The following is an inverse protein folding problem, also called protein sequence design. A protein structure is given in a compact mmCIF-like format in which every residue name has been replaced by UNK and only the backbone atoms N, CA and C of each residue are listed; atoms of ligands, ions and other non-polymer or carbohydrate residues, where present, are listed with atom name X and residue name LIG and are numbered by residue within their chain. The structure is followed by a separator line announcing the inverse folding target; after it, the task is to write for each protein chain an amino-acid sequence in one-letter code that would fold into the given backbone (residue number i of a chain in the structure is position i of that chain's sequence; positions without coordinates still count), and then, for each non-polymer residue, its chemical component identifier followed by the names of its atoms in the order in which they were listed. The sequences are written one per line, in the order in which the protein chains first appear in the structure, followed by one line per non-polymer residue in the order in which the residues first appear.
data_IF_768810388564
#
_entry.id   IF_768810388564
#
_cell.length_a   1.000
_cell.length_b   1.000
_cell.length_c   1.000
_cell.angle_alpha   90.00
_cell.angle_beta   90.00
_cell.angle_gamma   90.00
#
_symmetry.space_group_name_H-M   'P 1'
#
loop_
_entity.id
_entity.type
_entity.pdbx_description
1 polymer ?
#
# COMPACT_ATOMS: atom_id res chain seq x y z
N UNK A 1 0.33 -0.15 -19.44
CA UNK A 1 -0.59 -0.88 -18.21
C UNK A 1 0.05 -1.05 -16.93
N UNK A 2 0.99 -0.86 -16.23
CA UNK A 2 1.74 -0.93 -15.34
C UNK A 2 0.90 0.09 -14.22
N UNK A 3 1.56 1.23 -14.93
CA UNK A 3 0.87 3.20 -13.95
C UNK A 3 -0.23 2.58 -13.78
N UNK A 4 -1.13 2.25 -14.16
CA UNK A 4 -2.81 1.87 -13.92
C UNK A 4 -2.99 1.26 -12.64
N UNK A 5 -2.41 0.02 -12.70
CA UNK A 5 -2.06 -0.56 -11.59
C UNK A 5 -1.96 -0.48 -10.31
N UNK A 6 -0.92 0.62 -10.41
CA UNK A 6 -0.12 1.19 -9.19
C UNK A 6 -1.13 2.32 -8.74
N UNK A 7 -1.61 3.16 -9.66
CA UNK A 7 -2.47 4.28 -9.34
C UNK A 7 -4.14 3.58 -8.66
N UNK A 8 -4.31 2.43 -9.23
CA UNK A 8 -5.36 1.51 -8.99
C UNK A 8 -5.52 1.19 -6.89
N UNK A 9 -4.12 0.51 -6.83
CA UNK A 9 -3.37 -0.01 -5.44
C UNK A 9 -3.79 1.33 -4.84
N UNK A 10 -2.63 2.30 -4.86
CA UNK A 10 -2.61 3.22 -4.23
C UNK A 10 -3.98 3.70 -3.87
N UNK A 11 -5.17 4.12 -4.79
CA UNK A 11 -6.35 4.39 -4.07
C UNK A 11 -7.16 3.34 -3.85
N UNK A 12 -7.03 2.46 -3.59
CA UNK A 12 -7.89 0.91 -2.83
C UNK A 12 -7.12 1.20 -1.25
N UNK A 13 -5.77 1.11 -1.10
CA UNK A 13 -5.19 1.21 -0.12
C UNK A 13 -5.44 2.81 0.61
N UNK A 14 -5.82 3.61 0.23
CA UNK A 14 -5.98 4.88 0.65
C UNK A 14 -7.96 5.02 1.59
N UNK A 15 -8.30 4.01 0.71
CA UNK A 15 -9.73 3.75 1.21
C UNK A 15 -9.86 2.69 2.34
N UNK A 16 -8.97 1.64 2.44
CA UNK A 16 -8.72 0.71 2.98
C UNK A 16 -8.21 1.72 4.92
N UNK A 17 -7.36 2.22 4.44
CA UNK A 17 -6.79 3.61 5.56
C UNK A 17 -7.87 3.97 5.92
N UNK A 18 -9.09 4.61 4.90
CA UNK A 18 -10.04 5.70 5.72
C UNK A 18 -11.66 4.37 6.56
N UNK A 19 -11.19 3.16 6.10
CA UNK A 19 -12.19 2.66 6.36
C UNK A 19 -11.64 1.96 8.16
N UNK A 20 -10.48 1.53 8.15
CA UNK A 20 -9.88 1.84 9.73
C UNK A 20 -9.83 2.78 10.12
N UNK A 21 -9.82 3.83 9.67
CA UNK A 21 -9.84 5.17 10.31
C UNK A 21 -11.56 5.33 11.02
N UNK A 22 -12.60 5.40 10.71
CA UNK A 22 -14.05 4.93 10.77
C UNK A 22 -13.95 3.63 11.60
N UNK A 23 -13.98 2.58 11.86
CA UNK A 23 -13.48 1.62 12.01
C UNK A 23 -13.50 1.50 13.53
N UNK A 24 -11.88 2.80 13.69
CA UNK A 24 -11.40 2.78 14.86
C UNK A 24 -11.86 3.25 15.83
N UNK A 25 -12.70 5.12 14.93
CA UNK A 25 -13.44 5.82 15.50
C UNK A 25 -14.46 5.38 16.32
N UNK A 26 -15.11 4.82 15.99
CA UNK A 26 -17.06 4.14 16.09
C UNK A 26 -16.94 2.68 16.94
N UNK A 27 -15.09 1.96 17.41
CA UNK A 27 -14.76 1.42 18.41
C UNK A 27 -14.47 2.22 19.08
N UNK A 28 -14.16 3.33 19.89
CA UNK A 28 -13.73 4.39 20.75
C UNK A 28 -12.16 4.39 20.85
N UNK A 29 -11.44 3.86 19.79
CA UNK A 29 -10.01 3.30 19.76
C UNK A 29 -9.38 4.50 19.08
N UNK A 30 -8.15 4.92 19.24
CA UNK A 30 -7.30 6.06 18.62
C UNK A 30 -7.44 5.91 16.77
N UNK A 31 -8.33 6.83 16.20
CA UNK A 31 -8.62 6.38 14.55
C UNK A 31 -6.84 6.70 14.06
N UNK A 32 -6.28 8.04 14.43
CA UNK A 32 -4.94 8.11 13.37
C UNK A 32 -3.79 7.18 13.45
N UNK A 33 -3.13 6.23 14.72
CA UNK A 33 -2.99 5.31 14.81
C UNK A 33 -3.36 4.34 14.25
N UNK A 34 -4.29 3.84 13.78
CA UNK A 34 -5.28 2.42 12.84
C UNK A 34 -4.99 3.24 11.62
N UNK A 35 -5.34 4.68 11.33
CA UNK A 35 -5.08 4.69 9.65
C UNK A 35 -3.58 4.83 9.29
N UNK A 36 -2.67 5.41 10.17
CA UNK A 36 -1.00 5.21 10.12
C UNK A 36 -0.67 4.01 9.51
N UNK A 37 -1.47 2.79 10.91
CA UNK A 37 -0.67 1.59 10.43
C UNK A 37 -0.95 0.72 9.33
N UNK A 38 -2.25 1.22 8.98
CA UNK A 38 -2.72 0.86 7.41
C UNK A 38 -2.24 1.75 6.10
N UNK A 39 -1.36 2.78 6.49
CA UNK A 39 -1.27 3.46 5.40
C UNK A 39 0.62 2.85 5.61
N UNK A 40 1.28 2.66 6.49
CA UNK A 40 2.76 1.75 6.52
C UNK A 40 2.88 0.60 5.95
N UNK A 41 1.33 -0.21 6.26
CA UNK A 41 1.93 -1.53 5.95
C UNK A 41 1.49 -1.38 4.32
N UNK A 42 0.88 -1.00 3.67
CA UNK A 42 0.79 -0.72 2.52
C UNK A 42 2.27 -0.01 1.79
N UNK A 43 2.60 0.76 2.49
CA UNK A 43 3.88 0.94 1.56
C UNK A 43 5.33 0.14 1.94
N UNK A 44 4.57 -0.93 3.02
CA UNK A 44 5.90 -2.32 3.07
C UNK A 44 5.49 -3.22 2.10
N UNK A 45 4.56 -3.41 1.47
CA UNK A 45 3.99 -4.29 0.71
C UNK A 45 4.23 -3.63 -0.84
N UNK A 46 3.84 -2.57 -0.87
CA UNK A 46 3.33 -1.88 -2.46
C UNK A 46 5.09 -1.74 -2.55
N UNK A 47 5.61 -1.12 -1.83
CA UNK A 47 7.23 -0.36 -2.55
C UNK A 47 7.98 -1.68 -3.05
N UNK A 48 8.02 -3.18 -2.60
CA UNK A 48 8.97 -3.84 -3.04
C UNK A 48 8.11 -4.32 -4.22
N UNK A 49 6.93 -4.38 -4.26
CA UNK A 49 6.53 -4.85 -5.62
C UNK A 49 6.01 -4.34 -6.49
N UNK A 50 6.50 -3.03 -6.42
CA UNK A 50 6.61 -1.96 -7.69
C UNK A 50 7.87 -1.41 -8.08
N UNK A 51 8.83 -1.80 -6.73
CA UNK A 51 10.36 -1.87 -7.53
C UNK A 51 10.33 -2.79 -9.03
N UNK A 52 10.68 -2.32 -10.05
CA UNK A 52 11.13 -2.61 -11.52
C UNK A 52 11.78 -4.04 -10.63
N UNK A 53 11.72 -5.04 -10.98
CA UNK A 53 12.83 -5.95 -11.25
C UNK A 53 14.30 -5.65 -11.65
N UNK A 54 15.06 -5.99 -11.00
CA UNK A 54 16.19 -5.39 -11.89
C UNK A 54 16.62 -6.20 -12.81
N UNK A 55 16.43 -5.93 -14.42
CA UNK A 55 16.93 -7.42 -15.26
C UNK A 55 18.40 -7.73 -15.20
N UNK A 56 18.25 -9.24 -14.21
CA UNK A 56 19.33 -9.70 -14.12
C UNK A 56 19.70 -9.70 -15.37
N UNK A 57 21.03 -9.13 -15.54
CA UNK A 57 22.02 -8.99 -17.08
C UNK A 57 22.65 -10.64 -16.76
N UNK A 58 21.27 -11.32 -18.10
CA UNK A 58 21.37 -12.50 -18.83
C UNK A 58 21.89 -12.19 -20.31
N UNK A 59 22.74 -11.73 -20.66
CA UNK A 59 23.49 -11.60 -21.66
C UNK A 59 24.47 -12.46 -21.09
N UNK A 60 24.37 -13.93 -20.89
CA UNK A 60 25.86 -15.26 -21.62
C UNK A 60 24.84 -16.50 -21.36
N UNK A 61 24.45 -16.58 -22.22
CA UNK A 61 25.13 -18.48 -22.73
C UNK A 61 24.46 -18.79 -24.01
#
# INVERSE_FOLDING_TARGET
MKKWVFVFLAMCHLFEAMVAYHAAERRGKDPKEYFLKTLFLGVFILVPLLREPVEEETASA
#
